data_IF_430246244530
#
_entry.id   IF_430246244530
#
_cell.length_a   1.000
_cell.length_b   1.000
_cell.length_c   1.000
_cell.angle_alpha   90.00
_cell.angle_beta   90.00
_cell.angle_gamma   90.00
#
_symmetry.space_group_name_H-M   'P 1'
#
loop_
_entity.id
_entity.type
_entity.pdbx_description
1 polymer ?
#
# COMPACT_ATOMS: atom_id res chain seq x y z
N UNK A 1 12.41 9.35 -24.99
CA UNK A 1 12.84 8.73 -23.75
C UNK A 1 13.77 7.77 -24.11
N UNK A 2 15.04 8.12 -23.26
CA UNK A 2 16.09 6.98 -23.98
C UNK A 2 16.52 6.14 -22.98
N UNK A 3 16.82 6.27 -21.92
CA UNK A 3 16.71 5.91 -20.21
C UNK A 3 15.67 5.66 -19.01
N UNK A 4 15.79 5.06 -18.66
CA UNK A 4 15.24 4.70 -17.27
C UNK A 4 15.12 5.80 -15.90
N UNK A 5 16.44 6.25 -16.12
CA UNK A 5 16.45 7.30 -15.11
C UNK A 5 16.45 8.56 -16.35
N UNK A 6 16.03 8.72 -17.69
CA UNK A 6 15.18 9.98 -17.73
C UNK A 6 13.82 9.94 -17.78
N UNK A 7 12.76 8.81 -17.66
CA UNK A 7 11.51 7.99 -17.83
C UNK A 7 11.46 8.69 -15.58
N UNK A 8 12.42 8.33 -15.02
CA UNK A 8 12.10 8.96 -13.40
C UNK A 8 12.35 10.42 -13.36
N UNK A 9 13.06 11.23 -14.28
CA UNK A 9 13.25 12.50 -13.81
C UNK A 9 12.44 13.24 -14.64
N UNK A 10 11.80 12.48 -15.66
CA UNK A 10 10.83 13.34 -16.73
C UNK A 10 8.95 13.18 -15.65
N UNK A 11 9.22 12.26 -15.01
CA UNK A 11 7.96 12.11 -14.56
C UNK A 11 8.11 12.70 -12.69
N UNK A 12 8.95 12.86 -12.32
CA UNK A 12 9.27 13.32 -11.03
C UNK A 12 8.72 14.62 -10.40
N UNK A 13 8.32 15.65 -11.30
CA UNK A 13 7.42 16.42 -10.54
C UNK A 13 5.82 16.06 -10.75
N UNK A 14 5.06 14.90 -12.01
CA UNK A 14 3.87 14.57 -11.11
C UNK A 14 3.84 13.87 -9.78
N UNK A 15 4.73 12.95 -9.68
CA UNK A 15 4.90 12.05 -8.93
C UNK A 15 5.15 12.78 -7.36
N UNK A 16 5.99 14.07 -7.60
CA UNK A 16 6.07 14.71 -6.15
C UNK A 16 4.72 15.09 -5.99
N UNK A 17 4.18 16.16 -6.84
CA UNK A 17 2.74 16.51 -6.49
C UNK A 17 1.71 15.44 -5.82
N UNK A 18 1.62 14.58 -6.27
CA UNK A 18 1.16 13.12 -5.94
C UNK A 18 0.96 12.89 -4.22
N UNK A 19 2.39 13.03 -3.69
CA UNK A 19 2.73 12.37 -3.09
C UNK A 19 2.59 13.51 -1.76
N UNK A 20 2.73 15.09 -2.20
CA UNK A 20 2.12 16.19 -1.61
C UNK A 20 0.50 16.19 -1.66
N UNK A 21 -0.37 15.88 -2.07
CA UNK A 21 -2.11 15.56 -2.23
C UNK A 21 -1.68 14.08 -1.43
N UNK A 22 -1.37 12.93 -1.54
CA UNK A 22 -0.87 11.72 -0.28
C UNK A 22 -1.02 12.84 1.50
N UNK A 23 0.30 13.51 1.35
CA UNK A 23 0.42 13.86 2.58
C UNK A 23 -0.39 14.87 2.92
N UNK A 24 -1.18 15.57 2.62
CA UNK A 24 -2.80 16.12 2.73
C UNK A 24 -3.54 15.65 3.67
N UNK A 25 -3.85 14.38 2.45
CA UNK A 25 -5.15 13.26 3.13
C UNK A 25 -4.66 13.12 4.37
N UNK A 26 -3.35 12.51 4.57
CA UNK A 26 -2.43 11.56 5.69
C UNK A 26 -2.20 12.66 6.97
N UNK A 27 -2.61 14.05 6.56
CA UNK A 27 -2.52 15.33 7.85
C UNK A 27 -4.06 15.12 9.14
N UNK A 28 -4.60 14.69 8.22
CA UNK A 28 -6.36 15.26 8.63
C UNK A 28 -6.06 13.90 9.90
N UNK A 29 -5.23 12.77 9.90
CA UNK A 29 -5.47 11.82 11.00
C UNK A 29 -4.16 12.48 12.02
N UNK A 30 -2.96 13.05 11.26
CA UNK A 30 -1.59 13.22 12.11
C UNK A 30 -2.06 14.00 13.15
N UNK A 31 -2.60 15.16 12.72
CA UNK A 31 -3.07 16.34 13.13
C UNK A 31 -4.28 16.18 14.59
N UNK A 32 -4.64 14.67 14.62
CA UNK A 32 -5.66 14.75 15.49
C UNK A 32 -5.19 13.72 16.99
N UNK A 33 -5.96 14.17 17.97
CA UNK A 33 -5.43 13.62 19.14
C UNK A 33 -5.56 12.10 18.86
N UNK A 34 -4.71 11.23 19.38
CA UNK A 34 -4.44 10.03 19.75
C UNK A 34 -4.45 9.48 21.05
N UNK A 35 -5.67 9.45 21.70
CA UNK A 35 -5.98 9.47 23.29
C UNK A 35 -5.84 8.01 23.66
N UNK A 36 -4.81 6.98 24.21
CA UNK A 36 -4.74 5.77 24.26
C UNK A 36 -4.96 5.77 26.04
N UNK A 37 -5.47 4.25 26.46
CA UNK A 37 -5.81 4.00 27.62
C UNK A 37 -4.60 3.08 27.87
N UNK A 38 -3.78 3.22 28.53
CA UNK A 38 -2.71 2.03 29.12
C UNK A 38 -2.87 1.37 30.16
N UNK A 39 -3.59 0.59 30.88
CA UNK A 39 -3.72 -0.34 31.87
C UNK A 39 -3.04 -1.93 31.55
N UNK A 40 -3.31 -2.15 33.39
CA UNK A 40 -2.45 -3.51 33.53
C UNK A 40 -3.68 -4.65 33.70
N UNK A 41 -4.77 -4.60 33.44
CA UNK A 41 -5.56 -4.99 33.36
C UNK A 41 -6.59 -5.90 34.43
N UNK A 42 -5.98 -5.17 35.94
CA UNK A 42 -6.59 -5.75 36.60
C UNK A 42 -8.06 -5.02 37.35
N UNK A 43 -8.86 -4.09 36.96
CA UNK A 43 -9.57 -2.86 37.25
C UNK A 43 -10.18 -2.31 35.93
N UNK A 44 -10.28 -2.76 34.87
CA UNK A 44 -10.65 -2.22 33.76
C UNK A 44 -11.88 -0.70 34.14
N UNK A 45 -13.16 -1.92 34.35
CA UNK A 45 -13.96 -0.71 34.01
C UNK A 45 -14.25 0.21 34.82
N UNK A 46 -14.05 0.93 35.98
CA UNK A 46 -14.03 2.09 36.27
C UNK A 46 -12.73 3.13 36.32
N UNK A 47 -11.98 2.45 35.78
CA UNK A 47 -10.72 3.07 35.40
C UNK A 47 -11.35 3.38 33.58
N UNK A 48 -11.46 2.75 33.00
CA UNK A 48 -12.08 3.01 31.34
C UNK A 48 -13.22 3.68 31.74
N UNK A 49 -14.07 4.23 32.48
CA UNK A 49 -15.33 4.74 32.49
C UNK A 49 -15.07 6.11 32.79
N UNK A 50 -14.22 6.60 34.28
CA UNK A 50 -13.12 7.51 34.56
C UNK A 50 -12.19 8.22 33.24
N UNK A 51 -11.26 7.27 32.51
CA UNK A 51 -10.65 7.26 31.20
C UNK A 51 -11.70 8.35 30.25
N UNK A 52 -12.28 7.19 29.79
CA UNK A 52 -13.55 8.40 29.01
C UNK A 52 -14.13 9.29 29.19
N UNK A 53 -15.02 9.55 30.60
CA UNK A 53 -14.83 11.07 31.00
C UNK A 53 -14.04 11.95 30.94
N UNK A 54 -12.85 11.94 31.43
CA UNK A 54 -11.28 12.67 30.99
C UNK A 54 -10.72 13.14 29.91
N UNK A 55 -11.40 12.35 28.69
CA UNK A 55 -10.22 12.34 27.62
C UNK A 55 -11.85 12.10 26.29
N UNK A 56 -13.33 12.90 26.85
CA UNK A 56 -14.16 12.69 25.77
C UNK A 56 -14.21 13.38 24.72
N UNK A 57 -13.55 14.88 24.93
CA UNK A 57 -13.30 15.82 23.74
C UNK A 57 -12.08 15.34 22.78
N UNK A 58 -11.10 14.52 22.93
CA UNK A 58 -9.95 14.06 22.76
C UNK A 58 -10.56 12.99 21.81
N UNK A 59 -11.39 11.88 22.44
CA UNK A 59 -11.72 10.89 21.51
C UNK A 59 -12.82 11.30 20.61
N UNK A 60 -13.81 12.07 20.85
CA UNK A 60 -14.60 13.32 19.74
C UNK A 60 -13.88 14.04 18.84
N UNK A 61 -12.88 14.32 18.63
CA UNK A 61 -12.00 15.03 18.10
C UNK A 61 -11.55 14.13 17.01
N UNK A 62 -10.93 12.82 17.75
CA UNK A 62 -10.12 11.90 16.67
C UNK A 62 -11.35 10.88 16.35
N UNK A 63 -12.41 10.69 16.27
CA UNK A 63 -13.50 10.33 15.72
C UNK A 63 -13.65 11.27 14.47
N UNK A 64 -14.00 12.12 14.76
CA UNK A 64 -13.96 13.81 13.76
C UNK A 64 -12.75 13.58 12.71
N UNK A 65 -12.00 12.92 12.80
CA UNK A 65 -10.49 13.50 12.06
C UNK A 65 -10.85 11.92 11.19
N UNK A 66 -11.27 11.01 12.42
CA UNK A 66 -11.51 9.14 10.86
C UNK A 66 -12.45 9.63 10.34
N UNK A 67 -13.74 10.13 10.81
CA UNK A 67 -14.56 10.58 9.59
C UNK A 67 -14.24 11.46 8.66
N UNK A 68 -13.86 12.77 8.87
CA UNK A 68 -13.10 13.32 7.44
C UNK A 68 -12.09 12.47 6.70
N UNK A 69 -11.39 11.80 7.24
CA UNK A 69 -10.33 11.02 6.24
C UNK A 69 -10.84 9.99 5.32
N UNK A 70 -11.96 9.08 6.44
CA UNK A 70 -13.20 8.11 5.55
C UNK A 70 -13.65 8.65 4.70
N UNK A 71 -14.55 9.78 4.50
CA UNK A 71 -14.95 10.75 3.32
C UNK A 71 -13.81 10.85 1.90
N UNK A 72 -12.71 10.62 2.66
CA UNK A 72 -11.82 11.30 1.64
C UNK A 72 -10.46 10.17 1.01
N UNK A 73 -10.88 8.86 1.47
CA UNK A 73 -10.37 7.47 1.10
C UNK A 73 -10.34 7.32 -0.09
N UNK A 74 -11.12 8.12 -0.55
CA UNK A 74 -10.96 7.36 -2.29
C UNK A 74 -10.33 8.45 -3.04
N UNK A 75 -10.03 9.40 -3.02
CA UNK A 75 -9.35 10.64 -3.30
C UNK A 75 -7.43 9.99 -3.12
N UNK A 76 -7.41 10.01 -2.09
CA UNK A 76 -6.07 8.90 -1.31
C UNK A 76 -5.80 7.82 -2.02
N UNK A 77 -7.06 6.82 -2.28
CA UNK A 77 -6.42 5.34 -3.10
C UNK A 77 -6.52 5.72 -4.62
N UNK A 78 -6.80 7.09 -5.15
CA UNK A 78 -6.52 7.64 -6.75
C UNK A 78 -5.34 8.02 -6.81
N UNK A 79 -4.67 8.45 -5.74
CA UNK A 79 -3.33 9.20 -5.63
C UNK A 79 -2.58 8.24 -5.47
N UNK A 80 -2.47 7.11 -4.83
CA UNK A 80 -2.03 5.77 -4.59
C UNK A 80 -1.83 5.16 -5.85
N UNK A 81 -2.97 5.19 -6.32
CA UNK A 81 -3.07 4.50 -7.52
C UNK A 81 -1.99 4.61 -9.18
N UNK A 82 -2.67 6.41 -8.89
CA UNK A 82 -2.10 6.85 -9.92
C UNK A 82 -0.33 6.99 -9.91
N UNK A 83 0.39 6.63 -8.87
CA UNK A 83 1.94 6.47 -8.44
C UNK A 83 2.50 4.94 -8.94
N UNK A 84 1.52 4.00 -8.49
CA UNK A 84 1.89 2.72 -8.82
C UNK A 84 1.46 2.50 -10.29
N UNK A 85 0.65 3.55 -11.16
CA UNK A 85 0.65 3.43 -12.42
C UNK A 85 1.84 3.34 -13.36
N UNK A 86 2.51 4.89 -12.64
CA UNK A 86 3.43 5.38 -13.01
C UNK A 86 4.69 4.65 -12.92
N UNK A 87 4.97 3.91 -12.01
CA UNK A 87 6.13 2.78 -11.13
C UNK A 87 5.80 1.29 -12.14
N UNK A 88 4.70 1.31 -12.35
CA UNK A 88 4.28 -0.29 -13.29
C UNK A 88 4.16 0.60 -14.89
N UNK A 89 4.56 1.86 -15.59
CA UNK A 89 4.80 1.95 -16.86
C UNK A 89 6.47 2.15 -16.81
N UNK A 90 7.05 2.36 -15.97
CA UNK A 90 8.85 2.84 -16.14
C UNK A 90 9.21 1.14 -16.11
N UNK A 91 8.51 0.16 -14.85
CA UNK A 91 8.87 -1.15 -15.25
C UNK A 91 8.70 -2.06 -16.36
N UNK A 92 7.30 -1.78 -17.29
CA UNK A 92 7.14 -2.11 -18.24
C UNK A 92 7.91 -1.75 -19.39
N UNK A 93 8.39 -0.51 -19.33
CA UNK A 93 9.00 -0.50 -20.51
C UNK A 93 10.91 -0.47 -20.39
N UNK A 94 11.09 -0.56 -19.07
CA UNK A 94 12.50 -0.43 -18.90
C UNK A 94 13.30 -1.68 -18.18
N UNK A 95 12.50 -2.44 -17.60
CA UNK A 95 12.63 -4.15 -17.12
C UNK A 95 13.00 -4.38 -17.85
N UNK A 96 14.16 -5.65 -18.05
CA UNK A 96 14.84 -6.96 -18.64
C UNK A 96 14.77 -8.14 -17.77
N UNK A 97 13.89 -7.94 -16.98
CA UNK A 97 13.85 -9.62 -16.22
C UNK A 97 12.82 -10.45 -17.29
N UNK A 98 13.10 -11.23 -17.61
CA UNK A 98 12.61 -12.85 -18.15
C UNK A 98 12.62 -13.85 -16.92
N UNK A 99 13.05 -13.55 -15.73
CA UNK A 99 12.69 -15.16 -15.22
C UNK A 99 11.76 -14.47 -14.30
N UNK A 100 10.93 -15.91 -13.81
CA UNK A 100 9.73 -16.20 -12.70
C UNK A 100 10.02 -17.05 -11.14
N UNK A 101 10.33 -16.05 -10.12
CA UNK A 101 10.72 -16.99 -8.90
C UNK A 101 9.67 -18.08 -8.86
N UNK A 102 10.19 -19.11 -8.42
CA UNK A 102 9.55 -20.27 -8.78
C UNK A 102 8.28 -20.45 -7.61
N UNK A 103 8.27 -20.03 -6.73
CA UNK A 103 6.76 -19.65 -5.65
C UNK A 103 5.96 -19.01 -6.57
N UNK A 104 6.02 -18.36 -7.31
CA UNK A 104 4.79 -17.48 -8.94
C UNK A 104 4.93 -18.36 -9.85
N UNK A 105 5.55 -19.11 -10.41
CA UNK A 105 5.17 -19.95 -11.82
C UNK A 105 4.11 -20.50 -12.11
N UNK A 106 3.53 -20.82 -10.57
CA UNK A 106 1.99 -21.69 -11.04
C UNK A 106 1.32 -20.28 -11.15
N UNK A 107 1.39 -19.22 -10.86
CA UNK A 107 0.27 -18.17 -11.15
C UNK A 107 0.96 -17.21 -11.97
N UNK A 108 1.91 -16.68 -12.53
CA UNK A 108 2.60 -15.95 -13.43
C UNK A 108 2.48 -16.52 -14.36
N UNK A 109 2.94 -17.86 -14.75
CA UNK A 109 3.16 -18.96 -16.14
C UNK A 109 4.64 -18.53 -16.86
N UNK A 110 3.66 -17.93 -18.05
CA UNK A 110 4.26 -17.14 -19.20
C UNK A 110 3.84 -15.61 -19.54
N UNK A 111 3.01 -15.31 -18.54
CA UNK A 111 2.69 -13.71 -18.84
C UNK A 111 4.03 -12.36 -18.19
N UNK A 112 4.11 -12.52 -19.78
CA UNK A 112 5.34 -11.54 -19.64
C UNK A 112 5.04 -9.94 -19.60
N UNK A 113 3.88 -9.36 -18.73
CA UNK A 113 3.64 -8.43 -18.30
C UNK A 113 3.96 -8.38 -16.73
N UNK A 114 3.23 -9.51 -16.43
CA UNK A 114 3.79 -9.52 -14.53
C UNK A 114 5.36 -10.17 -14.69
N UNK A 115 5.61 -11.06 -15.73
CA UNK A 115 7.32 -11.72 -15.35
C UNK A 115 8.14 -10.53 -15.19
N UNK A 116 7.89 -9.32 -16.00
CA UNK A 116 9.31 -8.26 -15.78
C UNK A 116 8.70 -7.32 -14.17
N UNK A 117 7.67 -7.51 -13.66
CA UNK A 117 7.36 -6.92 -12.33
C UNK A 117 8.29 -7.98 -11.31
N UNK A 118 8.52 -9.08 -11.74
CA UNK A 118 9.46 -10.03 -11.00
C UNK A 118 10.34 -9.63 -10.48
N UNK A 119 11.10 -8.30 -9.59
CA UNK A 119 11.96 -7.57 -9.43
C UNK A 119 12.30 -7.24 -8.29
N UNK A 120 13.38 -6.69 -7.82
CA UNK A 120 13.32 -5.47 -6.63
C UNK A 120 13.94 -6.49 -5.10
N UNK A 121 13.97 -5.70 -3.98
CA UNK A 121 13.92 -6.20 -2.90
C UNK A 121 12.42 -7.13 -2.49
N UNK A 122 12.63 -7.59 -1.39
CA UNK A 122 11.86 -8.94 -0.92
C UNK A 122 10.95 -7.69 0.15
N UNK A 123 9.47 -7.63 0.21
CA UNK A 123 8.61 -7.43 1.56
C UNK A 123 7.57 -8.98 1.86
N UNK A 124 7.78 -9.77 2.60
CA UNK A 124 6.58 -10.84 3.13
C UNK A 124 6.98 -11.73 1.96
N UNK A 125 8.04 -11.79 1.22
CA UNK A 125 8.36 -12.80 0.44
C UNK A 125 8.12 -12.46 -0.99
N UNK A 126 7.30 -11.20 -1.21
CA UNK A 126 7.07 -11.26 -2.80
C UNK A 126 7.98 -9.53 -2.70
N UNK A 127 8.03 -9.88 -4.17
CA UNK A 127 9.36 -8.84 -5.07
C UNK A 127 8.83 -7.49 -5.17
N UNK A 128 8.85 -6.20 -4.49
CA UNK A 128 7.96 -5.33 -4.38
C UNK A 128 7.70 -4.42 -6.31
N UNK A 129 8.15 -5.20 -7.04
CA UNK A 129 7.93 -5.09 -8.29
C UNK A 129 6.61 -5.38 -8.62
N UNK A 130 6.61 -6.91 -8.23
CA UNK A 130 4.56 -7.81 -7.82
C UNK A 130 3.88 -7.10 -7.24
N UNK A 131 4.02 -6.10 -6.00
CA UNK A 131 3.02 -5.48 -5.23
C UNK A 131 3.17 -4.38 -5.94
N UNK A 132 3.91 -3.41 -6.67
CA UNK A 132 3.37 -2.71 -7.63
C UNK A 132 2.21 -2.86 -8.72
N UNK A 133 2.58 -4.24 -9.38
CA UNK A 133 1.39 -4.90 -10.35
C UNK A 133 0.27 -5.02 -9.73
N UNK A 134 0.30 -5.63 -8.79
CA UNK A 134 -1.02 -6.28 -7.80
C UNK A 134 -1.84 -5.05 -7.75
N UNK A 135 -1.17 -4.25 -6.95
CA UNK A 135 -1.74 -2.78 -6.32
C UNK A 135 -1.97 -1.62 -7.73
N UNK A 136 -1.65 -1.71 -8.81
CA UNK A 136 -1.92 -0.96 -9.68
C UNK A 136 -3.25 -1.97 -10.52
N UNK A 137 -3.34 -3.34 -10.87
CA UNK A 137 -4.19 -3.58 -11.26
C UNK A 137 -5.71 -3.73 -10.23
N UNK A 138 -5.15 -3.65 -8.98
CA UNK A 138 -6.74 -3.31 -8.15
C UNK A 138 -7.06 -1.96 -8.38
N UNK A 139 -6.27 -0.90 -8.44
CA UNK A 139 -6.71 0.29 -9.00
C UNK A 139 -7.59 0.42 -10.12
N UNK A 140 -6.95 -0.38 -11.40
CA UNK A 140 -7.47 -0.21 -12.64
C UNK A 140 -8.86 -1.15 -13.15
N UNK A 141 -9.01 -2.22 -11.88
CA UNK A 141 -9.93 -3.04 -12.14
C UNK A 141 -11.38 -2.88 -10.99
N UNK A 142 -10.90 -1.98 -10.09
CA UNK A 142 -11.67 -1.63 -9.04
C UNK A 142 -13.56 -1.97 -9.44
N UNK A 143 -13.66 -1.31 -10.54
CA UNK A 143 -14.94 -1.46 -10.67
C UNK A 143 -15.19 -3.43 -10.86
N UNK A 144 -14.48 -3.76 -11.20
CA UNK A 144 -15.08 -5.20 -11.92
C UNK A 144 -14.90 -6.21 -10.45
N UNK A 145 -15.03 -5.62 -9.41
CA UNK A 145 -15.65 -6.48 -8.77
C UNK A 145 -14.88 -7.66 -8.32
N UNK A 146 -13.56 -8.05 -9.46
CA UNK A 146 -12.76 -9.37 -8.66
C UNK A 146 -11.36 -9.42 -8.88
N UNK A 147 -10.62 -9.96 -8.72
CA UNK A 147 -9.66 -9.91 -8.58
C UNK A 147 -8.71 -11.16 -9.05
N UNK A 148 -7.86 -11.08 -10.31
CA UNK A 148 -7.75 -12.68 -11.27
C UNK A 148 -6.03 -12.85 -10.56
N UNK A 149 -5.84 -13.67 -10.80
CA UNK A 149 -4.18 -14.18 -10.45
C UNK A 149 -3.38 -13.16 -11.60
N UNK A 150 -2.37 -13.32 -11.20
CA UNK A 150 -1.50 -13.57 -10.02
C UNK A 150 -1.90 -12.78 -8.97
N UNK A 151 -2.68 -11.36 -8.65
CA UNK A 151 -3.13 -10.37 -7.63
C UNK A 151 -3.54 -10.95 -6.68
N UNK A 152 -4.52 -12.15 -6.91
CA UNK A 152 -5.15 -12.55 -5.63
C UNK A 152 -3.80 -13.82 -4.93
N UNK A 153 -2.74 -13.99 -5.41
CA UNK A 153 -1.29 -14.70 -4.91
C UNK A 153 -0.54 -13.82 -4.18
N UNK A 154 -0.76 -12.81 -4.64
CA UNK A 154 0.39 -11.58 -4.31
C UNK A 154 -0.51 -10.96 -3.47
N UNK A 155 -1.41 -10.81 -3.22
CA UNK A 155 -2.18 -10.25 -1.72
C UNK A 155 -2.28 -11.31 -0.74
N UNK A 156 -3.09 -12.54 -0.74
CA UNK A 156 -2.81 -13.99 -0.17
C UNK A 156 -1.56 -13.75 0.53
N UNK A 157 -0.20 -13.26 -0.09
CA UNK A 157 1.20 -13.69 0.47
C UNK A 157 1.18 -12.55 1.75
N UNK A 158 0.69 -11.64 1.00
CA UNK A 158 0.86 -10.42 2.10
C UNK A 158 0.25 -10.57 3.48
N UNK A 159 -1.48 -10.96 2.91
CA UNK A 159 -1.96 -11.47 4.10
C UNK A 159 -1.27 -12.07 5.44
N UNK A 160 -0.62 -13.17 4.97
CA UNK A 160 -0.34 -14.06 5.22
C UNK A 160 1.25 -14.39 6.17
N UNK A 161 2.31 -13.64 4.95
CA UNK A 161 3.51 -14.09 5.35
C UNK A 161 4.03 -12.70 6.49
N UNK A 162 3.34 -12.72 7.70
CA UNK A 162 3.73 -12.03 8.67
C UNK A 162 4.24 -12.76 10.03
N UNK A 163 4.91 -11.67 10.72
CA UNK A 163 4.83 -12.06 12.25
C UNK A 163 3.75 -12.05 13.26
N UNK A 164 2.91 -11.92 12.77
CA UNK A 164 1.82 -11.69 13.89
C UNK A 164 1.01 -12.75 14.68
N UNK A 165 1.81 -14.15 14.18
CA UNK A 165 1.16 -15.45 14.99
C UNK A 165 0.44 -16.15 14.14
N UNK A 166 0.39 -17.44 13.83
CA UNK A 166 -0.16 -18.51 13.00
C UNK A 166 -1.43 -18.70 13.11
N UNK A 167 -2.40 -18.78 12.02
CA UNK A 167 -3.73 -18.11 11.45
C UNK A 167 -3.98 -16.88 11.42
N UNK A 168 -3.77 -15.75 11.86
CA UNK A 168 -3.80 -14.59 11.87
C UNK A 168 -3.52 -13.65 10.30
N UNK A 169 -4.51 -12.95 9.77
CA UNK A 169 -4.33 -11.95 8.77
C UNK A 169 -3.84 -10.94 8.46
N UNK A 170 -3.52 -10.45 7.91
CA UNK A 170 -3.27 -9.05 7.87
C UNK A 170 -4.48 -8.39 7.34
N UNK A 171 -4.83 -7.26 8.22
CA UNK A 171 -5.97 -7.15 7.10
C UNK A 171 -6.40 -5.97 6.57
N UNK A 172 -4.56 -5.55 5.97
CA UNK A 172 -4.33 -4.59 5.26
C UNK A 172 -4.54 -5.46 3.56
N UNK A 173 -4.41 -6.32 3.25
CA UNK A 173 -4.07 -7.46 2.43
C UNK A 173 -5.39 -8.59 2.16
N UNK A 174 -6.02 -8.84 3.68
CA UNK A 174 -6.79 -9.87 3.77
C UNK A 174 -8.16 -9.61 2.49
N UNK A 175 -8.02 -10.47 1.51
CA UNK A 175 -9.35 -10.13 0.83
C UNK A 175 -10.56 -11.09 1.61
N UNK A 176 -10.71 -11.67 2.03
CA UNK A 176 -12.04 -12.73 2.39
C UNK A 176 -12.50 -11.58 3.19
N UNK A 177 -12.15 -11.10 3.95
CA UNK A 177 -12.90 -9.91 5.22
C UNK A 177 -13.49 -8.78 5.09
N UNK A 178 -12.76 -8.25 3.72
CA UNK A 178 -13.33 -6.98 2.88
C UNK A 178 -12.66 -6.90 1.89
N UNK A 179 -13.28 -7.17 0.62
CA UNK A 179 -12.65 -7.23 -0.82
C UNK A 179 -12.77 -5.71 -1.42
N UNK A 180 -13.29 -4.75 -0.23
CA UNK A 180 -13.35 -3.26 -1.28
C UNK A 180 -12.67 -2.30 -0.54
N UNK A 181 -11.72 -1.11 -1.45
CA UNK A 181 -11.42 -0.50 -0.84
C UNK A 181 -10.25 0.59 -0.48
N UNK A 182 -9.30 0.27 -1.45
CA UNK A 182 -8.03 1.08 -1.01
C UNK A 182 -7.09 -0.08 -0.48
N UNK A 183 -6.58 -1.09 -1.25
CA UNK A 183 -5.06 -1.85 -1.68
C UNK A 183 -4.56 -0.89 -2.17
N UNK A 184 -4.17 0.09 -2.76
CA UNK A 184 -3.33 1.24 -3.59
C UNK A 184 -2.70 1.76 -2.36
N UNK A 185 -3.44 2.12 -1.54
CA UNK A 185 -2.59 3.01 -0.29
C UNK A 185 -2.16 2.07 0.98
N UNK A 186 -2.33 0.75 1.06
CA UNK A 186 -2.07 -0.11 1.59
C UNK A 186 -0.65 -0.90 1.12
N UNK A 187 -0.51 -0.96 -0.39
CA UNK A 187 0.72 -1.43 -1.25
C UNK A 187 1.46 -0.08 -0.96
N UNK A 188 1.23 1.45 -1.11
CA UNK A 188 2.33 2.45 -0.61
C UNK A 188 2.50 2.37 0.08
N UNK A 189 1.96 2.06 1.43
CA UNK A 189 2.26 1.93 2.98
C UNK A 189 3.30 1.30 3.58
N UNK A 190 3.00 -0.43 2.72
CA UNK A 190 4.10 -1.54 2.97
C UNK A 190 5.33 -0.86 2.23
N UNK A 191 5.63 -0.45 1.38
CA UNK A 191 6.59 0.37 0.25
C UNK A 191 7.28 1.25 0.91
N UNK A 192 6.64 2.08 2.04
CA UNK A 192 7.32 3.18 2.61
C UNK A 192 7.11 4.43 1.70
N UNK A 193 6.68 3.98 0.22
CA UNK A 193 6.13 5.07 -0.33
C UNK A 193 5.27 6.38 0.20
N UNK A 194 6.02 7.23 1.08
CA UNK A 194 5.17 8.31 1.58
C UNK A 194 5.98 9.78 1.22
N UNK A 195 7.20 9.90 0.58
CA UNK A 195 7.50 10.97 0.04
C UNK A 195 8.51 10.18 -1.27
N UNK A 196 8.96 11.48 -2.39
CA UNK A 196 9.33 11.02 -3.54
C UNK A 196 11.04 10.63 -3.40
N UNK A 197 11.35 10.37 -2.60
CA UNK A 197 12.79 10.15 -2.44
C UNK A 197 12.82 8.46 -2.45
N UNK A 198 11.94 8.01 -1.22
CA UNK A 198 11.82 6.49 -0.89
C UNK A 198 11.18 5.85 -2.20
N UNK A 199 10.10 6.48 -3.04
CA UNK A 199 9.81 5.83 -4.69
C UNK A 199 11.17 5.69 -4.89
N UNK A 200 11.96 7.11 -5.60
CA UNK A 200 12.54 7.49 -6.46
C UNK A 200 13.69 6.32 -6.11
N UNK A 201 14.19 6.05 -4.70
CA UNK A 201 15.22 5.29 -4.42
C UNK A 201 15.13 3.80 -5.23
N UNK A 202 13.64 3.16 -4.80
CA UNK A 202 13.26 1.68 -5.06
C UNK A 202 13.50 1.82 -6.68
N UNK A 203 12.53 2.65 -7.13
CA UNK A 203 12.60 2.84 -8.66
C UNK A 203 13.59 2.67 -9.70
N UNK A 204 14.74 3.70 -9.26
CA UNK A 204 16.44 3.52 -9.50
C UNK A 204 16.70 2.29 -9.35
N UNK A 205 17.12 1.49 -7.98
CA UNK A 205 16.98 -0.01 -7.65
C UNK A 205 16.79 -1.05 -8.82
N UNK A 206 15.45 -0.46 -8.74
CA UNK A 206 14.55 -1.66 -9.95
C UNK A 206 14.38 -1.65 -11.37
N UNK A 207 15.02 -0.45 -11.68
CA UNK A 207 15.39 -0.31 -13.51
C UNK A 207 16.96 -0.76 -13.50
N UNK A 208 17.63 -0.34 -12.67
CA UNK A 208 19.37 -0.74 -12.91
C UNK A 208 19.80 -2.15 -12.88
N UNK A 209 18.71 -3.02 -12.69
CA UNK A 209 19.00 -4.61 -12.97
C UNK A 209 18.69 -5.34 -14.71
#
# INVERSE_FOLDING_TARGET
MQTAQDYINQTASAVKHLFAGIDHYIQILRSAPTPVLITDNKQSDAILKSWITANQADIERSRDAQRKFFAEKHALATLCGSILQIASMAIRRYSKNESVPPEFLACIGTNKNAMRHCIGRRLREVPIGLLIYAGRNHYNHLEEGKLHEPNLTIFEMMATNHTYGFGIRDPAFDLHGNVGWNLPSNVTSILEWRAYERYEADMSQLLTI
#
